data_IF_883541204350
#
_entry.id   IF_883541204350
#
_cell.length_a   1.000
_cell.length_b   1.000
_cell.length_c   1.000
_cell.angle_alpha   90.00
_cell.angle_beta   90.00
_cell.angle_gamma   90.00
#
_symmetry.space_group_name_H-M   'P 1'
#
loop_
_entity.id
_entity.type
_entity.pdbx_description
1 polymer ?
#
# COMPACT_ATOMS: atom_id res chain seq x y z
N UNK A 1 9.61 -3.98 -5.41
CA UNK A 1 9.23 -4.29 -3.70
C UNK A 1 8.88 -5.51 -3.93
N UNK A 2 7.57 -5.84 -4.73
CA UNK A 2 7.08 -7.17 -4.23
C UNK A 2 7.82 -8.73 -4.44
N UNK A 3 8.45 -8.60 -5.48
CA UNK A 3 9.55 -9.10 -5.55
C UNK A 3 10.48 -9.79 -4.23
N UNK A 4 11.06 -8.97 -4.05
CA UNK A 4 11.82 -8.99 -2.50
C UNK A 4 10.86 -9.05 -1.55
N UNK A 5 9.62 -8.89 -1.40
CA UNK A 5 8.75 -9.40 -0.39
C UNK A 5 8.62 -11.05 -0.17
N UNK A 6 8.44 -11.29 -2.01
CA UNK A 6 8.19 -12.97 -2.28
C UNK A 6 9.09 -13.72 -1.89
N UNK A 7 10.16 -13.35 -1.74
CA UNK A 7 11.35 -13.79 -1.92
C UNK A 7 12.11 -13.93 -2.82
N UNK A 8 11.79 -13.85 -4.49
CA UNK A 8 12.21 -13.94 -5.20
C UNK A 8 14.02 -13.47 -5.37
N UNK A 9 14.75 -14.16 -6.08
CA UNK A 9 16.23 -14.13 -5.55
C UNK A 9 16.38 -12.98 -7.05
N UNK A 10 17.24 -11.77 -6.57
CA UNK A 10 18.05 -10.87 -7.36
C UNK A 10 18.03 -11.30 -8.74
N UNK A 11 18.10 -10.49 -9.77
CA UNK A 11 18.14 -10.61 -11.11
C UNK A 11 19.17 -9.42 -11.02
N UNK A 12 19.76 -9.49 -11.30
CA UNK A 12 21.20 -8.13 -11.34
C UNK A 12 21.14 -7.47 -12.44
N UNK A 13 20.76 -8.39 -14.03
CA UNK A 13 21.39 -7.58 -15.11
C UNK A 13 19.90 -6.74 -15.13
N UNK A 14 18.76 -7.44 -14.80
CA UNK A 14 17.74 -6.50 -15.01
C UNK A 14 17.34 -5.47 -13.75
N UNK A 15 17.77 -5.56 -12.53
CA UNK A 15 18.14 -4.54 -11.81
C UNK A 15 19.21 -3.41 -12.20
N UNK A 16 20.21 -3.44 -12.39
CA UNK A 16 20.94 -3.06 -13.20
C UNK A 16 20.34 -1.84 -14.29
N UNK A 17 19.42 -2.17 -15.03
CA UNK A 17 18.79 -1.77 -16.16
C UNK A 17 17.77 -0.65 -15.63
N UNK A 18 16.89 -0.76 -14.37
CA UNK A 18 16.03 -0.40 -13.78
C UNK A 18 16.69 0.73 -12.78
N UNK A 19 18.15 0.50 -11.83
CA UNK A 19 18.68 1.55 -11.45
C UNK A 19 19.13 2.44 -12.48
N UNK A 20 19.89 1.88 -13.76
CA UNK A 20 20.00 3.07 -14.94
C UNK A 20 18.80 3.90 -15.37
N UNK A 21 17.84 3.27 -15.59
CA UNK A 21 16.74 4.02 -16.03
C UNK A 21 15.98 5.06 -14.76
N UNK A 22 15.83 4.63 -13.84
CA UNK A 22 15.60 5.38 -12.90
C UNK A 22 16.48 6.71 -12.34
N UNK A 23 17.71 6.52 -11.93
CA UNK A 23 18.77 7.34 -12.28
C UNK A 23 18.68 8.39 -13.18
N UNK A 24 18.53 8.28 -14.26
CA UNK A 24 18.47 8.90 -15.39
C UNK A 24 17.22 10.09 -15.38
N UNK A 25 16.41 9.29 -14.60
CA UNK A 25 14.92 9.88 -15.13
C UNK A 25 14.35 10.86 -13.61
N UNK A 26 15.51 10.66 -12.90
CA UNK A 26 15.54 11.84 -11.16
C UNK A 26 15.28 13.13 -11.93
N UNK A 27 14.98 13.92 -11.60
CA UNK A 27 14.74 15.58 -11.72
C UNK A 27 15.75 16.17 -11.03
N UNK A 28 15.96 17.54 -11.49
CA UNK A 28 17.33 18.11 -10.91
C UNK A 28 17.41 18.97 -9.44
N UNK A 29 15.43 18.79 -8.75
CA UNK A 29 15.76 18.83 -7.45
C UNK A 29 15.95 17.48 -6.83
N UNK A 30 15.89 16.29 -7.70
CA UNK A 30 15.72 15.21 -6.79
C UNK A 30 14.64 14.14 -6.42
N UNK A 31 13.77 14.76 -6.64
CA UNK A 31 12.46 13.97 -7.19
C UNK A 31 12.31 13.01 -7.89
N UNK A 32 11.02 11.98 -8.37
CA UNK A 32 10.74 11.37 -9.95
C UNK A 32 9.35 12.12 -10.00
N UNK A 33 8.97 12.34 -11.53
CA UNK A 33 7.95 12.79 -12.06
C UNK A 33 7.03 11.56 -12.04
N UNK A 34 5.45 11.38 -12.28
CA UNK A 34 4.54 10.85 -12.95
C UNK A 34 4.51 10.49 -14.19
N UNK A 35 4.59 11.61 -15.32
CA UNK A 35 4.67 11.67 -16.19
C UNK A 35 5.94 11.94 -17.18
N UNK A 36 6.27 11.53 -17.92
CA UNK A 36 7.77 11.70 -18.31
C UNK A 36 7.39 12.72 -18.86
N UNK A 37 8.68 13.76 -19.43
CA UNK A 37 8.85 15.12 -19.02
C UNK A 37 8.23 16.10 -18.53
N UNK A 38 7.12 15.84 -17.34
CA UNK A 38 7.19 16.87 -15.89
C UNK A 38 7.88 17.37 -15.07
N UNK A 39 8.69 18.24 -15.07
CA UNK A 39 8.91 18.69 -14.33
C UNK A 39 8.56 18.74 -12.25
N UNK A 40 7.66 18.44 -12.23
CA UNK A 40 7.14 18.20 -11.31
C UNK A 40 7.44 17.43 -10.16
N UNK A 41 7.58 17.35 -9.38
CA UNK A 41 8.25 16.41 -7.88
C UNK A 41 6.44 15.75 -7.74
N UNK A 42 6.42 14.26 -8.09
CA UNK A 42 5.33 13.05 -7.05
C UNK A 42 5.98 12.73 -6.05
N UNK A 43 5.09 12.86 -5.19
CA UNK A 43 6.00 12.51 -4.11
C UNK A 43 6.12 10.91 -3.83
N UNK A 44 4.39 10.24 -4.39
CA UNK A 44 4.48 8.88 -3.95
C UNK A 44 5.52 8.39 -5.03
N UNK A 45 5.48 8.57 -5.99
CA UNK A 45 6.52 8.17 -7.13
C UNK A 45 8.10 8.46 -6.57
N UNK A 46 8.60 9.25 -5.99
CA UNK A 46 9.96 9.67 -5.20
C UNK A 46 9.89 8.53 -4.57
N UNK A 47 8.90 8.29 -3.75
CA UNK A 47 8.96 7.24 -2.04
C UNK A 47 9.63 5.77 -3.02
N UNK A 48 8.78 5.78 -3.89
CA UNK A 48 8.71 4.02 -4.82
C UNK A 48 10.40 4.01 -5.52
N UNK A 49 10.60 5.20 -5.93
CA UNK A 49 11.63 5.05 -6.34
C UNK A 49 12.67 4.70 -5.42
N UNK A 50 12.73 5.91 -4.74
CA UNK A 50 14.16 5.39 -3.06
C UNK A 50 13.64 4.11 -2.76
N UNK A 51 12.40 4.05 -2.40
CA UNK A 51 12.76 2.18 -1.65
C UNK A 51 13.17 1.21 -3.20
N UNK A 52 12.66 1.19 -4.33
CA UNK A 52 12.99 0.55 -5.22
C UNK A 52 15.20 0.27 -5.28
N UNK A 53 15.32 1.45 -5.19
CA UNK A 53 16.74 2.06 -5.59
C UNK A 53 17.43 1.23 -4.35
N UNK A 54 17.04 1.06 -2.93
CA UNK A 54 17.46 0.66 -1.72
C UNK A 54 17.50 -0.37 -2.00
N UNK A 55 16.60 -1.39 -2.10
CA UNK A 55 16.73 -2.48 -2.14
C UNK A 55 17.45 -3.05 -3.79
N UNK A 56 17.67 -2.80 -4.55
CA UNK A 56 18.85 -3.30 -6.10
C UNK A 56 20.16 -2.34 -5.43
N UNK A 57 20.42 -2.14 -3.92
CA UNK A 57 21.39 -2.43 -3.58
C UNK A 57 21.89 -0.75 -3.26
N UNK A 58 21.53 0.49 -3.44
CA UNK A 58 22.17 1.70 -3.68
C UNK A 58 22.22 2.06 -2.57
N UNK A 59 23.30 2.75 -2.06
CA UNK A 59 23.57 3.38 -0.55
C UNK A 59 22.54 4.25 -0.16
N UNK A 60 22.10 4.19 0.44
CA UNK A 60 21.07 5.50 1.31
C UNK A 60 21.64 6.80 1.23
N UNK A 61 23.11 7.00 1.67
CA UNK A 61 24.36 7.76 1.68
C UNK A 61 24.65 8.60 0.13
N UNK A 62 24.43 7.81 -0.79
CA UNK A 62 24.51 8.46 -2.13
C UNK A 62 24.13 9.53 -2.40
N UNK A 63 24.25 10.91 -3.57
CA UNK A 63 23.88 11.46 -3.32
C UNK A 63 22.91 11.59 -4.06
N UNK A 64 22.24 10.79 -4.83
CA UNK A 64 21.08 9.99 -5.71
C UNK A 64 19.39 9.73 -4.61
N UNK A 65 20.21 9.38 -3.53
CA UNK A 65 19.06 8.93 -2.44
C UNK A 65 19.07 9.67 -1.44
N UNK A 66 20.16 10.83 -1.15
CA UNK A 66 20.00 11.54 -0.47
C UNK A 66 19.36 13.13 -0.86
N UNK A 67 19.38 13.40 -2.22
CA UNK A 67 18.27 14.43 -2.85
C UNK A 67 17.21 14.02 -2.73
N UNK A 68 16.83 12.70 -2.94
CA UNK A 68 15.48 11.87 -3.07
C UNK A 68 14.78 12.44 -1.57
N UNK A 69 15.50 11.80 -0.69
CA UNK A 69 14.94 12.00 1.19
C UNK A 69 14.97 13.42 1.25
N UNK A 70 15.42 14.00 0.89
CA UNK A 70 15.43 15.85 1.25
C UNK A 70 14.10 16.11 0.45
N UNK A 71 13.57 15.99 -0.79
CA UNK A 71 12.34 15.98 -1.30
C UNK A 71 11.43 15.73 -0.50
N UNK A 72 11.52 14.62 -0.26
CA UNK A 72 10.62 13.30 0.27
C UNK A 72 9.88 14.23 1.87
N UNK A 73 11.21 14.48 2.61
CA UNK A 73 10.96 15.35 4.16
C UNK A 73 10.03 16.62 4.03
N UNK A 74 11.03 17.53 2.72
CA UNK A 74 10.40 18.79 2.65
C UNK A 74 8.43 18.95 1.91
N UNK A 75 8.40 17.90 1.39
CA UNK A 75 6.66 17.94 0.86
C UNK A 75 6.19 17.09 1.94
N UNK A 76 6.52 16.61 3.48
CA UNK A 76 5.81 16.15 4.44
C UNK A 76 5.83 14.76 4.27
N UNK A 77 7.00 14.07 4.00
CA UNK A 77 7.62 12.47 4.51
C UNK A 77 6.87 11.99 3.57
N UNK A 78 6.72 10.46 4.30
CA UNK A 78 6.11 9.56 2.98
C UNK A 78 4.51 9.24 3.75
N UNK A 79 4.24 9.62 4.99
CA UNK A 79 2.99 9.93 5.17
C UNK A 79 2.51 10.52 4.15
N UNK A 80 2.21 11.75 3.60
CA UNK A 80 1.75 12.39 2.65
C UNK A 80 2.03 11.57 1.36
N UNK A 81 1.96 10.42 1.21
CA UNK A 81 1.87 9.52 -0.09
C UNK A 81 0.74 8.91 0.02
N UNK A 82 0.01 8.40 -1.62
CA UNK A 82 -1.17 8.48 -1.76
C UNK A 82 -1.50 7.13 -1.35
N UNK A 83 -2.68 6.40 -1.01
CA UNK A 83 -3.51 5.94 -0.14
C UNK A 83 -2.95 4.41 -0.96
N UNK A 84 -2.79 4.28 -2.48
CA UNK A 84 -2.18 2.92 -2.91
C UNK A 84 -0.87 2.16 -1.74
N UNK A 85 -0.03 3.45 -2.12
CA UNK A 85 1.49 3.16 -1.29
C UNK A 85 1.26 2.80 0.18
N UNK A 86 0.34 3.65 0.68
CA UNK A 86 -0.03 3.10 2.17
C UNK A 86 -0.37 2.37 2.67
N UNK A 87 -1.06 1.57 1.61
CA UNK A 87 -2.06 0.51 1.78
C UNK A 87 -0.94 -0.78 1.52
N UNK A 88 0.05 -0.38 0.23
CA UNK A 88 1.29 -1.42 -0.04
C UNK A 88 2.39 -1.40 1.46
N UNK A 89 2.48 -0.19 1.11
CA UNK A 89 3.36 -0.18 2.48
C UNK A 89 3.09 -0.44 4.45
N UNK A 90 1.15 -0.66 4.48
CA UNK A 90 1.12 -1.52 5.71
C UNK A 90 1.45 -3.03 5.54
N UNK A 91 1.23 -3.68 4.13
CA UNK A 91 1.25 -4.82 3.39
C UNK A 91 2.44 -5.24 4.17
N UNK A 92 3.38 -4.46 3.93
CA UNK A 92 5.12 -4.41 4.01
C UNK A 92 5.48 -4.32 5.34
N UNK A 93 4.97 -3.95 6.37
CA UNK A 93 4.88 -3.17 7.64
C UNK A 93 6.03 -1.81 7.56
N UNK A 94 5.79 -1.08 6.87
CA UNK A 94 6.77 0.22 6.54
C UNK A 94 5.97 1.30 7.59
N UNK A 95 4.62 0.97 7.38
CA UNK A 95 3.27 1.85 8.20
C UNK A 95 3.03 0.87 9.09
N UNK A 96 2.53 1.49 10.42
CA UNK A 96 1.63 1.04 11.41
C UNK A 96 0.16 1.04 10.68
N UNK A 97 -0.67 -0.15 11.09
CA UNK A 97 -2.10 -0.67 10.51
C UNK A 97 -2.47 0.49 11.01
N UNK A 98 -4.01 1.37 10.49
CA UNK A 98 -5.37 1.78 11.16
C UNK A 98 -6.22 0.93 11.16
N UNK A 99 -6.94 0.97 12.38
CA UNK A 99 -8.00 0.30 12.83
C UNK A 99 -9.32 -0.45 12.24
N UNK A 100 -9.62 -0.80 10.82
CA UNK A 100 -10.11 -0.50 10.10
C UNK A 100 -10.77 -2.27 10.20
N UNK A 101 -12.27 -2.73 10.72
CA UNK A 101 -12.35 -4.16 10.48
C UNK A 101 -12.63 -4.65 9.29
N UNK A 102 -12.31 -5.69 8.86
CA UNK A 102 -12.87 -6.21 8.03
C UNK A 102 -14.52 -6.26 7.30
N UNK A 103 -15.25 -6.70 8.05
CA UNK A 103 -17.12 -6.31 7.89
C UNK A 103 -17.20 -5.26 7.90
N UNK A 104 -16.37 -4.49 7.44
CA UNK A 104 -16.60 -3.06 6.60
C UNK A 104 -17.71 -3.38 5.33
N UNK A 105 -16.44 -4.52 4.82
CA UNK A 105 -16.84 -5.31 3.65
C UNK A 105 -17.90 -5.57 3.23
N UNK A 106 -18.92 -5.93 4.07
CA UNK A 106 -20.09 -7.04 3.97
C UNK A 106 -21.38 -5.29 4.67
N UNK A 107 -21.09 -4.84 4.43
CA UNK A 107 -22.18 -3.62 4.94
C UNK A 107 -22.90 -3.58 3.50
N UNK A 108 -24.22 -3.58 3.57
CA UNK A 108 -25.24 -3.74 2.27
C UNK A 108 -24.25 -2.57 1.72
N UNK A 109 -25.12 -3.04 -0.20
CA UNK A 109 -24.65 -1.37 -0.91
C UNK A 109 -25.91 -0.37 -0.24
N UNK A 110 -26.97 -0.45 -0.13
CA UNK A 110 -28.15 0.46 0.05
C UNK A 110 -27.50 1.65 1.14
N UNK A 111 -26.69 0.95 1.96
CA UNK A 111 -25.98 1.88 2.92
C UNK A 111 -25.61 3.00 2.60
N UNK A 112 -25.27 4.42 3.37
CA UNK A 112 -24.46 5.28 3.34
C UNK A 112 -23.04 5.20 3.44
N UNK A 113 -22.26 4.42 4.28
CA UNK A 113 -20.80 3.67 4.59
C UNK A 113 -20.73 2.35 3.95
N UNK A 114 -21.54 2.25 2.17
CA UNK A 114 -21.29 0.75 1.67
C UNK A 114 -19.85 1.26 1.10
N UNK A 115 -19.17 0.04 0.92
CA UNK A 115 -18.06 0.02 0.28
C UNK A 115 -18.03 0.16 -1.35
N UNK A 116 -19.55 -0.11 -1.89
CA UNK A 116 -20.30 0.09 -2.94
C UNK A 116 -20.06 1.71 -3.91
N UNK A 117 -19.92 2.69 -2.93
CA UNK A 117 -19.99 4.15 -3.22
C UNK A 117 -18.62 4.33 -3.29
N UNK A 118 -17.51 3.54 -2.74
CA UNK A 118 -15.86 4.12 -3.46
C UNK A 118 -15.99 3.22 -4.74
N UNK A 119 -15.15 3.93 -5.48
CA UNK A 119 -15.00 3.95 -7.29
C UNK A 119 -14.26 2.32 -6.95
N UNK A 120 -14.10 1.70 -7.90
CA UNK A 120 -13.88 0.22 -8.28
C UNK A 120 -12.37 -0.24 -7.67
N UNK A 121 -11.69 0.60 -7.97
CA UNK A 121 -10.44 0.45 -7.88
C UNK A 121 -10.18 0.67 -6.09
N UNK A 122 -10.52 2.01 -5.58
CA UNK A 122 -10.17 2.07 -4.51
C UNK A 122 -11.31 0.80 -3.22
N UNK A 123 -12.27 0.14 -3.69
CA UNK A 123 -12.23 -0.59 -3.10
C UNK A 123 -11.96 -1.98 -2.87
N UNK A 124 -10.93 -2.66 -3.86
CA UNK A 124 -10.07 -3.48 -4.00
C UNK A 124 -8.91 -3.13 -3.03
N UNK A 125 -8.48 -2.35 -3.40
CA UNK A 125 -7.64 -1.79 -2.62
C UNK A 125 -8.10 -2.06 -0.97
N UNK A 126 -8.53 -1.51 -0.54
CA UNK A 126 -9.23 -1.48 0.81
C UNK A 126 -9.69 -3.18 1.52
N UNK A 127 -10.29 -3.85 0.41
CA UNK A 127 -10.57 -5.60 0.04
C UNK A 127 -9.42 -6.18 0.20
N UNK A 128 -8.07 -5.87 -0.14
CA UNK A 128 -7.05 -6.65 -0.16
C UNK A 128 -6.23 -6.39 1.21
N UNK A 129 -6.41 -5.38 1.74
CA UNK A 129 -5.96 -4.90 2.75
C UNK A 129 -6.87 -5.34 3.84
N UNK A 130 -8.01 -5.14 3.92
CA UNK A 130 -8.61 -5.93 5.12
C UNK A 130 -8.44 -6.93 5.72
N UNK A 131 -8.42 -7.99 4.36
CA UNK A 131 -8.24 -9.06 4.45
C UNK A 131 -7.04 -9.94 4.54
N UNK A 132 -5.90 -8.87 4.17
CA UNK A 132 -4.55 -8.63 4.99
C UNK A 132 -4.87 -8.81 6.23
N UNK A 133 -5.43 -7.68 6.86
CA UNK A 133 -5.28 -7.61 8.71
C UNK A 133 -6.14 -8.72 9.52
N UNK A 134 -7.15 -9.18 8.63
CA UNK A 134 -7.64 -10.41 9.18
C UNK A 134 -7.25 -11.71 9.43
N UNK A 135 -5.64 -11.85 8.85
CA UNK A 135 -5.08 -13.22 9.16
C UNK A 135 -3.75 -13.04 9.48
N UNK A 136 -3.61 -11.36 9.99
CA UNK A 136 -2.55 -11.27 10.70
C UNK A 136 -1.57 -11.39 10.03
N UNK A 137 -1.97 -11.54 8.72
CA UNK A 137 -0.64 -11.35 7.58
C UNK A 137 0.39 -10.01 7.64
N UNK A 138 -0.09 -9.02 8.08
CA UNK A 138 1.23 -8.18 8.28
C UNK A 138 2.01 -8.66 9.50
N UNK A 139 1.80 -9.44 10.06
CA UNK A 139 2.62 -9.97 11.51
C UNK A 139 3.66 -10.69 10.97
N UNK A 140 2.71 -11.85 10.04
CA UNK A 140 3.84 -12.46 9.60
C UNK A 140 4.84 -12.37 8.31
N UNK A 141 4.47 -11.04 7.85
CA UNK A 141 5.81 -10.51 6.96
C UNK A 141 6.95 -10.39 7.44
N UNK A 142 8.33 -10.35 6.32
CA UNK A 142 9.38 -10.40 6.26
C UNK A 142 9.16 -8.31 6.62
N UNK A 143 9.52 -8.30 7.76
CA UNK A 143 10.00 -6.83 8.43
C UNK A 143 10.78 -6.04 7.36
N UNK A 144 10.34 -5.23 6.33
CA UNK A 144 11.21 -4.86 5.41
C UNK A 144 11.76 -3.12 5.90
N UNK A 145 11.76 -3.38 7.58
CA UNK A 145 12.24 -2.39 8.32
C UNK A 145 13.84 -1.73 7.56
N UNK A 146 13.52 -0.50 7.08
CA UNK A 146 15.00 0.33 7.05
C UNK A 146 14.26 1.73 6.38
N UNK A 147 13.30 2.23 6.40
CA UNK A 147 12.51 3.93 5.46
C UNK A 147 12.24 4.70 6.92
N UNK A 148 12.68 4.52 8.38
CA UNK A 148 12.01 5.76 9.32
C UNK A 148 12.63 7.09 8.57
N UNK A 149 13.90 6.90 7.99
CA UNK A 149 14.58 8.19 7.26
C UNK A 149 13.59 9.02 6.34
N UNK A 150 12.54 8.50 5.65
CA UNK A 150 11.40 8.72 4.69
C UNK A 150 10.28 9.77 5.63
N UNK A 151 10.05 9.37 6.97
CA UNK A 151 8.70 9.73 7.49
C UNK A 151 9.16 10.98 8.78
N UNK A 152 8.42 11.84 8.69
CA UNK A 152 8.71 12.79 9.52
C UNK A 152 8.09 12.68 11.51
N UNK A 153 6.93 11.90 11.33
CA UNK A 153 6.88 11.39 12.83
C UNK A 153 7.19 9.71 12.53
N UNK A 154 8.05 9.62 13.60
CA UNK A 154 9.32 8.02 13.60
C UNK A 154 8.31 7.09 14.27
N UNK A 155 7.17 7.30 14.57
CA UNK A 155 6.15 6.43 15.52
C UNK A 155 5.52 5.33 13.94
N UNK A 156 6.03 6.11 12.55
CA UNK A 156 5.57 5.23 11.52
C UNK A 156 4.28 5.43 11.54
N UNK A 157 2.91 5.92 12.33
CA UNK A 157 1.88 6.65 12.70
C UNK A 157 1.62 7.47 11.29
N UNK A 158 0.83 6.78 10.50
CA UNK A 158 -0.14 7.97 9.38
C UNK A 158 -0.45 9.53 9.94
N UNK A 159 0.24 10.52 9.52
CA UNK A 159 -0.84 11.07 10.13
C UNK A 159 -2.28 11.55 9.32
N UNK A 160 -3.03 11.50 10.23
CA UNK A 160 -4.26 11.29 10.28
C UNK A 160 -5.15 12.69 10.42
N UNK A 161 -4.52 14.10 10.60
CA UNK A 161 -4.66 14.93 10.01
C UNK A 161 -5.32 15.68 8.72
N UNK A 162 -4.25 14.68 7.88
CA UNK A 162 -4.04 15.40 6.08
C UNK A 162 -5.91 15.49 5.64
N UNK A 163 -6.27 16.25 5.53
CA UNK A 163 -7.84 16.40 4.97
C UNK A 163 -7.51 16.97 3.46
N UNK A 164 -7.38 16.01 2.43
CA UNK A 164 -7.55 16.11 0.92
C UNK A 164 -8.24 17.36 0.93
N UNK A 165 -7.61 18.14 -0.54
CA UNK A 165 -8.08 19.50 -0.78
C UNK A 165 -9.71 19.34 -1.05
N UNK A 166 -10.28 18.21 -1.32
CA UNK A 166 -11.85 17.70 -1.69
C UNK A 166 -12.69 17.37 -0.49
N UNK A 167 -11.89 17.04 0.77
CA UNK A 167 -12.81 16.37 1.37
C UNK A 167 -13.20 17.23 2.72
N UNK A 168 -14.55 17.32 2.78
CA UNK A 168 -15.13 18.16 3.90
C UNK A 168 -14.44 17.22 5.60
N UNK A 169 -14.03 18.64 6.21
CA UNK A 169 -13.60 18.93 7.49
C UNK A 169 -14.17 17.69 8.40
N UNK A 170 -15.91 18.59 8.23
CA UNK A 170 -16.37 17.76 9.48
C UNK A 170 -16.73 16.58 8.98
N UNK A 171 -17.40 15.90 8.29
CA UNK A 171 -17.80 14.58 7.45
C UNK A 171 -16.25 13.84 8.26
N UNK A 172 -14.68 14.40 7.69
CA UNK A 172 -13.70 13.74 8.37
C UNK A 172 -13.55 13.81 9.55
N UNK A 173 -13.48 14.17 10.31
CA UNK A 173 -13.71 14.74 11.93
C UNK A 173 -15.26 13.34 12.05
N UNK A 174 -16.08 12.76 11.79
CA UNK A 174 -16.86 12.45 12.03
C UNK A 174 -16.40 10.97 11.61
N UNK A 175 -15.87 10.53 10.17
CA UNK A 175 -15.11 9.38 10.08
C UNK A 175 -14.40 9.17 11.20
N UNK A 176 -13.81 9.14 11.65
CA UNK A 176 -12.60 9.20 12.59
C UNK A 176 -12.76 8.72 14.19
N UNK A 177 -14.25 9.72 14.09
CA UNK A 177 -14.39 8.57 15.59
C UNK A 177 -14.92 7.66 15.21
N UNK A 178 -15.93 7.30 14.38
CA UNK A 178 -16.90 6.32 13.97
C UNK A 178 -15.21 4.67 13.28
N UNK A 179 -14.08 5.22 12.79
CA UNK A 179 -13.15 4.41 12.61
C UNK A 179 -12.71 3.73 14.29
N UNK A 180 -12.66 4.81 14.84
CA UNK A 180 -11.89 4.71 16.41
C UNK A 180 -13.03 3.60 16.90
N UNK A 181 -14.60 3.81 16.94
CA UNK A 181 -15.41 2.67 17.78
C UNK A 181 -15.72 1.32 16.72
N UNK A 182 -15.30 1.31 15.10
CA UNK A 182 -15.23 0.28 14.71
C UNK A 182 -13.95 -0.81 15.26
N UNK A 183 -12.62 -0.15 15.39
CA UNK A 183 -11.67 -1.11 16.10
C UNK A 183 -11.92 -1.35 17.49
N UNK A 184 -12.86 -0.73 18.20
CA UNK A 184 -12.99 -1.81 19.48
C UNK A 184 -14.33 -2.69 19.31
N UNK A 185 -15.00 -2.67 17.93
CA UNK A 185 -15.95 -3.60 17.77
C UNK A 185 -15.36 -4.51 16.78
N UNK A 186 -13.81 -4.66 15.98
CA UNK A 186 -13.04 -5.37 15.95
C UNK A 186 -12.66 -6.41 16.68
N UNK A 187 -12.74 -6.07 17.87
CA UNK A 187 -12.00 -7.00 18.73
C UNK A 187 -13.13 -7.86 19.29
N UNK A 188 -14.41 -7.49 19.29
CA UNK A 188 -15.49 -8.43 19.87
C UNK A 188 -16.03 -9.10 18.38
N UNK A 189 -15.62 -9.28 17.26
CA UNK A 189 -16.08 -10.13 16.33
C UNK A 189 -15.46 -11.23 16.47
N UNK A 190 -16.18 -12.48 16.14
CA UNK A 190 -16.14 -13.57 16.39
C UNK A 190 -15.12 -14.12 15.62
N UNK A 191 -14.04 -15.01 16.04
CA UNK A 191 -12.96 -15.90 14.59
C UNK A 191 -13.83 -16.57 13.79
N UNK A 192 -15.45 -17.08 13.73
CA UNK A 192 -15.73 -17.48 12.96
C UNK A 192 -16.71 -16.50 11.93
N UNK A 193 -16.79 -15.49 12.37
CA UNK A 193 -17.92 -14.34 11.14
C UNK A 193 -16.82 -13.75 10.53
N UNK A 194 -15.10 -14.03 11.24
CA UNK A 194 -14.51 -13.30 10.39
C UNK A 194 -13.20 -14.18 9.40
N UNK A 195 -13.60 -15.87 9.38
CA UNK A 195 -13.28 -16.85 8.90
C UNK A 195 -14.14 -16.98 7.42
N UNK A 196 -15.59 -16.81 7.66
CA UNK A 196 -16.57 -16.58 6.74
C UNK A 196 -16.52 -15.37 5.96
N UNK A 197 -16.03 -14.43 6.50
CA UNK A 197 -15.78 -12.87 6.12
C UNK A 197 -14.71 -13.27 4.85
N UNK A 198 -13.50 -13.66 5.33
CA UNK A 198 -12.16 -14.24 4.66
C UNK A 198 -12.48 -15.23 3.57
N UNK A 199 -13.28 -15.66 3.91
CA UNK A 199 -13.68 -17.33 2.55
C UNK A 199 -14.47 -16.28 1.34
N UNK A 200 -16.01 -15.64 1.92
CA UNK A 200 -16.58 -14.93 0.86
C UNK A 200 -15.98 -13.51 -0.08
N UNK A 201 -14.84 -12.89 1.31
CA UNK A 201 -14.11 -12.08 -0.05
C UNK A 201 -13.20 -12.62 -0.92
N UNK A 202 -12.20 -13.49 -0.42
CA UNK A 202 -11.43 -14.41 -1.19
C UNK A 202 -12.34 -15.01 -2.46
N UNK A 203 -13.37 -15.37 -2.75
CA UNK A 203 -13.93 -16.09 -4.01
C UNK A 203 -14.69 -15.06 -4.69
N UNK A 204 -14.71 -13.75 -3.95
CA UNK A 204 -14.95 -12.92 -4.95
C UNK A 204 -13.55 -12.20 -5.53
N UNK A 205 -12.31 -12.13 -5.00
CA UNK A 205 -11.71 -11.73 -5.49
C UNK A 205 -11.60 -13.26 -6.50
N UNK A 206 -11.26 -14.36 -6.46
CA UNK A 206 -11.52 -15.05 -7.38
C UNK A 206 -11.72 -15.27 -8.73
N UNK A 207 -12.88 -15.08 -8.15
CA UNK A 207 -14.20 -14.19 -9.60
C UNK A 207 -13.95 -13.32 -10.13
N UNK A 208 -13.03 -12.08 -9.75
CA UNK A 208 -12.93 -11.07 -10.46
C UNK A 208 -11.16 -11.36 -11.24
N UNK A 209 -10.35 -12.22 -10.86
CA UNK A 209 -8.96 -12.21 -11.41
C UNK A 209 -9.19 -13.31 -12.74
N UNK A 210 -8.87 -12.28 -13.82
CA UNK A 210 -9.12 -13.03 -14.90
C UNK A 210 -7.89 -14.28 -15.12
N UNK A 211 -8.15 -15.24 -15.78
CA UNK A 211 -6.68 -15.27 -15.67
C UNK A 211 -5.04 -15.24 -16.50
N UNK A 212 -5.33 -14.54 -17.56
CA UNK A 212 -4.50 -13.84 -18.37
C UNK A 212 -4.12 -12.96 -17.88
N UNK A 213 -4.72 -12.14 -16.65
CA UNK A 213 -4.19 -10.58 -16.57
C UNK A 213 -4.30 -10.34 -15.41
N UNK A 214 -3.52 -9.47 -14.66
CA UNK A 214 -3.23 -9.28 -13.48
C UNK A 214 -4.98 -8.45 -13.18
N UNK A 215 -5.05 -8.23 -11.45
CA UNK A 215 -6.03 -7.58 -11.73
C UNK A 215 -6.18 -6.13 -12.17
N UNK A 216 -7.63 -5.78 -13.19
CA UNK A 216 -7.75 -4.43 -13.69
C UNK A 216 -6.78 -4.18 -13.87
N UNK A 217 -6.21 -4.36 -14.46
CA UNK A 217 -4.64 -4.12 -15.29
C UNK A 217 -3.80 -2.92 -14.57
N UNK A 218 -4.02 -3.21 -13.48
CA UNK A 218 -2.62 -2.19 -12.30
C UNK A 218 -2.21 -2.88 -11.61
N UNK A 219 -0.82 -2.43 -11.89
CA UNK A 219 0.51 -3.23 -11.80
C UNK A 219 0.22 -3.42 -9.97
N UNK A 220 0.14 -2.33 -9.09
CA UNK A 220 0.10 -2.42 -7.69
C UNK A 220 -0.55 -2.72 -7.08
N UNK A 221 -2.02 -2.76 -7.33
CA UNK A 221 -3.19 -4.27 -6.64
C UNK A 221 -2.92 -5.44 -7.00
N UNK A 222 -2.44 -5.30 -8.31
CA UNK A 222 -1.53 -6.75 -8.48
C UNK A 222 -0.90 -7.59 -7.83
N UNK A 223 0.28 -6.75 -7.53
CA UNK A 223 1.24 -6.68 -6.34
C UNK A 223 0.64 -7.20 -5.03
N UNK A 224 -0.34 -5.92 -4.55
CA UNK A 224 -0.64 -6.13 -3.33
C UNK A 224 -1.17 -7.22 -3.23
N UNK A 225 -2.03 -7.89 -3.82
CA UNK A 225 -3.37 -9.20 -4.42
C UNK A 225 -2.15 -10.57 -4.46
N UNK A 226 -0.82 -10.07 -4.91
CA UNK A 226 -0.21 -11.56 -4.57
C UNK A 226 0.72 -12.03 -3.43
N UNK A 227 1.03 -10.94 -3.16
CA UNK A 227 1.24 -10.81 -1.70
C UNK A 227 0.10 -11.07 -0.61
N UNK A 228 -0.83 -10.98 -0.85
CA UNK A 228 -1.85 -11.40 0.35
C UNK A 228 -2.29 -12.74 -0.46
N UNK A 229 -1.98 -13.30 -1.17
CA UNK A 229 -2.77 -14.52 -1.98
C UNK A 229 -1.43 -15.51 -1.47
N UNK A 230 0.21 -15.16 -1.17
CA UNK A 230 1.01 -16.04 -0.92
C UNK A 230 1.14 -16.39 0.63
N UNK A 231 0.42 -15.27 1.13
CA UNK A 231 0.40 -15.52 2.41
C UNK A 231 -0.53 -16.29 2.73
N UNK A 232 -2.03 -16.44 2.50
CA UNK A 232 -2.89 -17.05 2.46
C UNK A 232 -2.98 -18.40 2.44
N UNK A 233 -1.02 -18.96 1.77
CA UNK A 233 -0.89 -19.98 1.39
C UNK A 233 -1.67 -20.51 -0.35
N UNK A 234 -2.51 -19.47 -0.89
CA UNK A 234 -2.92 -19.21 -2.18
C UNK A 234 -1.86 -19.30 -3.59
N UNK A 235 -0.18 -19.54 -3.21
CA UNK A 235 0.20 -18.72 -4.26
C UNK A 235 0.26 -19.32 -5.70
N UNK A 236 -0.69 -21.03 -5.54
CA UNK A 236 -0.47 -21.90 -6.55
C UNK A 236 -1.77 -22.15 -6.72
N UNK A 237 -2.99 -20.90 -6.67
CA UNK A 237 -3.99 -21.20 -7.13
C UNK A 237 -4.01 -19.79 -8.43
N UNK A 238 -3.42 -18.99 -7.96
CA UNK A 238 -2.44 -18.01 -9.27
C UNK A 238 -1.84 -18.35 -10.25
N UNK A 239 -3.07 -18.89 -11.35
CA UNK A 239 -2.70 -19.41 -12.62
C UNK A 239 -2.11 -18.31 -13.47
N UNK A 240 -0.58 -18.44 -13.35
CA UNK A 240 0.15 -17.60 -13.44
C UNK A 240 0.78 -18.12 -15.35
#
# INVERSE_FOLDING_TARGET
MTLRFIGEPPRPATEAKVITYLTNRQLPHGGWPIVPDEDKLDLTETVKAYIALTYMGVPKNSSLLTRARDQILRHGGAERMNLLLKLYATLTRIIAWQSIPLEALLIPPWSSVSTYSIGSFGRLGFTVVLVSRSVDLAENSPVVTDFEELFINKDNVLDDSFIGPFQNPYLHAMCRRLISLLGVVDNLVPEAVRKWAIKKVVKKLDNMTNPVSGLFGTGTLTECLLIMYQKLGLGNSLKV
#
